data_IF_940435294114
#
_entry.id   IF_940435294114
#
_cell.length_a   1.000
_cell.length_b   1.000
_cell.length_c   1.000
_cell.angle_alpha   90.00
_cell.angle_beta   90.00
_cell.angle_gamma   90.00
#
_symmetry.space_group_name_H-M   'P 1'
#
loop_
_entity.id
_entity.type
_entity.pdbx_description
1 polymer ?
#
# COMPACT_ATOMS: atom_id res chain seq x y z
N UNK A 1 13.51 1.34 -0.89
CA UNK A 1 12.54 2.19 -0.08
C UNK A 1 12.00 3.10 -0.31
N UNK A 2 10.63 3.37 -0.66
CA UNK A 2 9.98 4.15 -1.33
C UNK A 2 8.88 4.58 -0.54
N UNK A 3 8.34 5.68 -0.72
CA UNK A 3 7.77 6.53 0.76
C UNK A 3 6.09 6.61 -0.50
N UNK A 4 5.09 6.66 -0.13
CA UNK A 4 3.65 6.62 -0.74
C UNK A 4 2.34 6.53 0.77
N UNK A 5 1.55 7.59 -0.02
CA UNK A 5 0.45 7.09 0.66
C UNK A 5 -0.84 6.81 0.38
N UNK A 6 -1.36 5.24 0.96
CA UNK A 6 -2.42 4.89 1.17
C UNK A 6 -3.72 5.39 0.34
N UNK A 7 -3.77 5.24 -0.92
CA UNK A 7 -5.07 5.86 -1.68
C UNK A 7 -6.43 4.95 -1.69
N UNK A 8 -6.34 4.04 -1.44
CA UNK A 8 -7.48 3.25 -1.01
C UNK A 8 -7.16 1.80 -1.14
N UNK A 9 -8.10 0.57 0.24
CA UNK A 9 -7.10 -0.66 0.18
C UNK A 9 -8.84 -1.24 0.68
N UNK A 10 -8.78 -2.54 0.00
CA UNK A 10 -10.02 -3.39 0.12
C UNK A 10 -9.70 -4.15 1.05
N UNK A 11 -9.66 -4.79 2.23
CA UNK A 11 -9.57 -5.50 2.85
C UNK A 11 -10.24 -7.04 2.52
N UNK A 12 -11.35 -7.00 2.60
CA UNK A 12 -12.47 -7.83 1.71
C UNK A 12 -11.70 -8.57 0.64
N UNK A 13 -11.43 -7.69 -0.54
CA UNK A 13 -10.84 -7.95 -1.95
C UNK A 13 -9.39 -8.93 -1.42
N UNK A 14 -8.68 -8.26 -0.52
CA UNK A 14 -7.30 -8.16 -0.16
C UNK A 14 -6.21 -7.60 -1.08
N UNK A 15 -6.83 -6.09 -1.67
CA UNK A 15 -5.90 -5.61 -2.52
C UNK A 15 -6.24 -3.75 -2.26
N UNK A 16 -5.22 -3.17 -2.87
CA UNK A 16 -5.10 -1.79 -2.86
C UNK A 16 -4.59 -1.63 -3.72
N UNK A 17 -4.28 0.03 -3.46
CA UNK A 17 -3.37 0.98 -4.37
C UNK A 17 -2.56 1.91 -3.35
N UNK A 18 -1.51 2.21 -3.56
CA UNK A 18 -0.43 3.49 -2.54
C UNK A 18 0.08 4.69 -3.75
N UNK A 19 -0.43 5.53 -3.54
CA UNK A 19 -0.06 6.71 -3.97
C UNK A 19 1.31 6.57 -3.96
N UNK A 20 2.69 7.07 -4.96
CA UNK A 20 3.89 7.72 -4.38
C UNK A 20 4.16 8.81 -3.93
N UNK A 21 4.78 9.23 -3.37
CA UNK A 21 5.14 10.69 -3.22
C UNK A 21 5.94 11.60 -3.63
N UNK A 22 6.77 10.62 -4.91
CA UNK A 22 7.87 11.13 -5.76
C UNK A 22 7.03 11.30 -7.17
N UNK A 23 5.44 11.13 -6.57
CA UNK A 23 4.65 11.36 -7.98
C UNK A 23 5.04 10.62 -9.24
N UNK A 24 4.19 9.32 -9.66
CA UNK A 24 3.88 8.40 -10.26
C UNK A 24 3.03 7.52 -10.27
N UNK A 25 2.92 6.77 -10.88
CA UNK A 25 1.63 5.86 -11.47
C UNK A 25 1.53 4.69 -9.73
N UNK A 26 0.16 4.97 -9.37
CA UNK A 26 -0.40 4.11 -8.47
C UNK A 26 0.10 3.43 -8.45
N UNK A 27 0.96 2.43 -7.22
CA UNK A 27 1.51 1.65 -6.95
C UNK A 27 0.34 0.10 -6.72
N UNK A 28 0.49 -1.00 -6.78
CA UNK A 28 -0.13 -1.72 -6.36
C UNK A 28 0.33 -2.62 -5.24
N UNK A 29 -0.78 -2.64 -4.49
CA UNK A 29 -0.36 -3.63 -3.29
C UNK A 29 -1.46 -4.78 -2.57
N UNK A 30 -0.90 -6.26 -2.39
CA UNK A 30 -1.72 -7.47 -2.16
C UNK A 30 -1.33 -7.41 -0.99
N UNK A 31 -2.72 -8.35 -0.25
CA UNK A 31 -2.77 -7.90 1.14
C UNK A 31 -1.69 -9.18 1.56
N UNK A 32 -1.47 -10.05 0.54
CA UNK A 32 0.17 -10.91 1.47
C UNK A 32 1.12 -10.21 1.79
N UNK A 33 1.88 -8.91 1.07
CA UNK A 33 2.46 -7.83 1.49
C UNK A 33 2.66 -7.10 2.82
N UNK A 34 0.82 -7.07 2.96
CA UNK A 34 1.09 -6.44 4.15
C UNK A 34 0.61 -7.17 5.37
N UNK A 35 0.59 -8.28 4.76
CA UNK A 35 0.35 -9.52 5.96
C UNK A 35 1.95 -9.83 6.37
N UNK A 36 2.73 -9.85 5.59
CA UNK A 36 4.26 -10.49 5.43
C UNK A 36 4.94 -8.63 6.42
N UNK A 37 4.37 -7.93 6.08
CA UNK A 37 4.54 -6.84 7.27
C UNK A 37 4.00 -7.11 8.38
N UNK A 38 3.24 -7.65 8.73
CA UNK A 38 2.83 -8.14 10.22
C UNK A 38 1.37 -7.14 10.54
N UNK A 39 0.67 -6.93 8.81
CA UNK A 39 -0.35 -5.33 9.00
C UNK A 39 -1.25 -6.49 8.90
N UNK A 40 -2.85 -6.12 9.16
CA UNK A 40 -4.04 -7.13 8.40
C UNK A 40 -4.85 -6.43 7.76
N UNK A 41 -4.76 -4.69 7.28
CA UNK A 41 -4.87 -3.92 6.63
C UNK A 41 -4.07 -2.77 6.51
N UNK A 42 -4.52 -1.92 5.55
CA UNK A 42 -3.77 -0.18 4.96
C UNK A 42 -5.15 0.41 5.05
N UNK A 43 -4.90 1.55 5.60
CA UNK A 43 -6.09 2.41 6.17
C UNK A 43 -5.67 3.40 4.82
N UNK A 44 -6.58 4.08 4.31
CA UNK A 44 -6.79 5.19 3.21
C UNK A 44 -6.10 6.56 3.77
N UNK A 45 -5.54 7.26 3.18
CA UNK A 45 -4.67 8.35 3.75
C UNK A 45 -3.39 8.14 4.41
N UNK A 46 -2.79 6.85 5.21
CA UNK A 46 -1.93 6.41 5.80
C UNK A 46 -0.84 6.41 4.61
N UNK A 47 0.18 7.22 5.28
CA UNK A 47 1.37 7.43 5.06
C UNK A 47 2.75 6.27 5.26
N UNK A 48 2.50 5.17 4.47
CA UNK A 48 3.40 4.05 4.28
C UNK A 48 5.55 4.40 3.69
N UNK A 49 6.01 3.33 4.02
CA UNK A 49 7.21 2.87 3.73
C UNK A 49 6.86 1.64 2.66
N UNK A 50 7.35 1.01 1.76
CA UNK A 50 7.02 0.60 1.01
C UNK A 50 8.44 -0.52 -0.05
N UNK A 51 8.13 -1.17 -0.81
CA UNK A 51 8.85 -1.79 -1.44
C UNK A 51 8.56 -2.21 -2.76
N UNK A 52 9.33 -1.79 -3.92
CA UNK A 52 8.75 -2.21 -4.94
C UNK A 52 9.76 -3.38 -5.61
N UNK A 53 9.72 -4.74 -5.69
CA UNK A 53 10.22 -5.77 -6.40
C UNK A 53 9.58 -6.10 -7.60
#
# INVERSE_FOLDING_TARGET
>A
MATGTVKWFNSSKGFGFIQPDNGGQDVFVHISAVERAGLSTLTEGQKINYEIE
#
